data_IF_270645352444
#
_entry.id   IF_270645352444
#
_cell.length_a   1.000
_cell.length_b   1.000
_cell.length_c   1.000
_cell.angle_alpha   90.00
_cell.angle_beta   90.00
_cell.angle_gamma   90.00
#
_symmetry.space_group_name_H-M   'P 1'
#
loop_
_entity.id
_entity.type
_entity.pdbx_description
1 polymer ?
#
# COMPACT_ATOMS: atom_id res chain seq x y z
N UNK A 1 -10.52 6.51 39.03
CA UNK A 1 -10.00 6.53 38.13
C UNK A 1 -8.58 7.02 37.35
N UNK A 2 -8.15 5.78 37.06
CA UNK A 2 -6.81 5.40 37.15
C UNK A 2 -6.47 4.44 35.68
N UNK A 3 -7.23 3.87 35.60
CA UNK A 3 -7.47 2.92 34.63
C UNK A 3 -8.32 3.11 33.27
N UNK A 4 -8.69 4.34 33.18
CA UNK A 4 -9.53 4.99 31.87
C UNK A 4 -8.47 5.31 30.34
N UNK A 5 -7.78 6.06 31.04
CA UNK A 5 -6.39 6.24 30.52
C UNK A 5 -5.25 5.59 30.07
N UNK A 6 -5.01 4.24 30.35
CA UNK A 6 -4.42 2.98 30.10
C UNK A 6 -5.26 2.71 29.06
N UNK A 7 -6.04 2.34 28.92
CA UNK A 7 -7.01 1.70 27.26
C UNK A 7 -7.04 2.93 26.26
N UNK A 8 -7.46 3.84 26.39
CA UNK A 8 -7.27 5.13 25.58
C UNK A 8 -5.77 5.09 24.73
N UNK A 9 -4.76 4.56 25.52
CA UNK A 9 -3.58 4.69 24.72
C UNK A 9 -3.54 3.58 24.05
N UNK A 10 -3.68 2.62 24.52
CA UNK A 10 -3.49 1.09 23.97
C UNK A 10 -4.35 1.21 22.54
N UNK A 11 -5.43 2.18 22.46
CA UNK A 11 -6.74 2.64 21.11
C UNK A 11 -5.69 2.90 20.31
N UNK A 12 -4.84 4.28 20.42
CA UNK A 12 -4.14 5.05 19.53
C UNK A 12 -3.22 4.03 19.18
N UNK A 13 -2.50 3.20 20.25
CA UNK A 13 -1.09 2.35 19.62
C UNK A 13 -1.62 1.30 18.41
N UNK A 14 -3.03 0.65 18.28
CA UNK A 14 -3.53 0.20 17.22
C UNK A 14 -3.77 0.53 15.60
N UNK A 15 -3.42 2.26 16.17
CA UNK A 15 -3.90 2.65 14.40
C UNK A 15 -2.90 3.12 14.03
N UNK A 16 -1.66 3.15 14.90
CA UNK A 16 -0.42 3.65 14.38
C UNK A 16 0.23 2.01 13.51
N UNK A 17 -0.24 1.07 13.94
CA UNK A 17 0.44 -0.29 13.02
C UNK A 17 -0.35 -0.65 11.69
N UNK A 18 -0.42 0.66 11.26
CA UNK A 18 -0.73 0.40 9.67
C UNK A 18 0.90 0.18 8.87
N UNK A 19 1.43 -0.87 9.90
CA UNK A 19 2.65 -1.21 9.48
C UNK A 19 2.75 -1.57 7.56
N UNK A 20 3.89 -0.98 7.09
CA UNK A 20 4.23 -1.07 5.53
C UNK A 20 4.13 -2.89 5.49
N UNK A 21 3.59 -3.07 4.58
CA UNK A 21 3.34 -4.31 4.26
C UNK A 21 4.89 -5.01 3.91
N UNK A 22 5.51 -5.89 4.39
CA UNK A 22 6.81 -6.12 3.88
C UNK A 22 6.35 -6.61 2.33
N UNK A 23 7.68 -6.75 1.61
CA UNK A 23 7.36 -7.28 0.40
C UNK A 23 6.97 -8.59 -0.03
N UNK A 24 7.31 -9.36 0.43
CA UNK A 24 6.51 -10.78 0.63
C UNK A 24 4.49 -10.87 1.50
N UNK A 25 4.65 -9.93 1.93
CA UNK A 25 2.95 -9.73 2.35
C UNK A 25 2.25 -8.98 1.37
N UNK A 26 3.23 -7.76 0.64
CA UNK A 26 2.53 -6.83 -0.53
C UNK A 26 2.15 -8.23 -1.72
N UNK A 27 2.71 -9.03 -2.39
CA UNK A 27 2.45 -10.27 -3.36
C UNK A 27 1.18 -11.20 -2.66
N UNK A 28 1.37 -11.40 -1.02
CA UNK A 28 0.33 -12.04 -0.80
C UNK A 28 -0.87 -11.35 -0.77
N UNK A 29 -0.89 -10.39 -0.10
CA UNK A 29 -1.81 -9.18 -0.79
C UNK A 29 -2.51 -9.15 -1.92
N UNK A 30 -2.05 -8.71 -2.98
CA UNK A 30 -2.55 -8.75 -4.24
C UNK A 30 -2.64 -9.98 -4.63
N UNK A 31 -2.46 -11.44 -4.08
CA UNK A 31 -2.66 -12.38 -4.48
C UNK A 31 -4.69 -12.45 -4.43
N UNK A 32 -4.02 -12.64 -2.78
CA UNK A 32 -5.54 -12.24 -2.44
C UNK A 32 -6.95 -11.82 -2.98
N UNK A 33 -6.40 -10.73 -2.83
CA UNK A 33 -7.39 -9.37 -3.65
C UNK A 33 -7.65 -10.00 -4.96
N UNK A 34 -6.79 -10.28 -5.83
CA UNK A 34 -6.90 -10.70 -7.40
C UNK A 34 -8.04 -12.07 -7.25
N UNK A 35 -8.01 -13.17 -6.55
CA UNK A 35 -8.17 -14.46 -6.40
C UNK A 35 -10.50 -13.89 -5.90
N UNK A 36 -9.89 -12.94 -5.24
CA UNK A 36 -11.40 -12.66 -4.45
C UNK A 36 -12.58 -11.80 -5.57
N UNK A 37 -11.40 -11.04 -6.31
CA UNK A 37 -11.84 -9.99 -7.89
C UNK A 37 -12.40 -10.91 -9.06
N UNK A 38 -11.40 -12.50 -9.30
CA UNK A 38 -12.44 -13.41 -9.77
C UNK A 38 -13.62 -14.12 -9.53
N UNK A 39 -13.74 -14.22 -8.73
CA UNK A 39 -15.46 -14.32 -7.84
C UNK A 39 -16.18 -13.15 -7.36
N UNK A 40 -16.03 -12.19 -8.14
CA UNK A 40 -16.83 -10.89 -7.89
C UNK A 40 -17.84 -10.58 -8.98
N UNK A 41 -19.28 -11.24 -8.78
CA UNK A 41 -20.58 -11.15 -9.79
C UNK A 41 -20.80 -9.67 -10.25
N UNK A 42 -20.43 -8.32 -9.64
CA UNK A 42 -20.58 -7.37 -10.09
C UNK A 42 -19.51 -6.98 -11.57
N UNK A 43 -20.25 -7.19 -13.03
CA UNK A 43 -19.29 -6.96 -13.99
C UNK A 43 -18.43 -5.77 -13.59
N UNK A 44 -18.93 -4.24 -13.59
CA UNK A 44 -18.37 -3.17 -13.38
C UNK A 44 -17.62 -2.97 -12.31
N UNK A 45 -17.72 -3.70 -11.24
CA UNK A 45 -17.56 -3.75 -10.01
C UNK A 45 -15.56 -4.53 -10.39
N UNK A 46 -15.52 -5.83 -10.57
CA UNK A 46 -14.85 -6.26 -11.30
C UNK A 46 -13.71 -6.01 -12.15
N UNK A 47 -14.15 -4.94 -13.13
CA UNK A 47 -13.66 -4.40 -13.91
C UNK A 47 -12.66 -3.51 -13.55
N UNK A 48 -13.24 -3.00 -12.65
CA UNK A 48 -12.82 -1.87 -11.87
C UNK A 48 -12.02 -2.39 -11.24
N UNK A 49 -11.93 -3.20 -10.14
CA UNK A 49 -10.73 -3.67 -9.27
C UNK A 49 -9.57 -4.48 -10.03
N UNK A 50 -9.90 -4.90 -11.22
CA UNK A 50 -9.34 -5.41 -12.10
C UNK A 50 -8.22 -4.80 -12.26
N UNK A 51 -8.85 -3.59 -13.09
CA UNK A 51 -8.00 -2.57 -13.46
C UNK A 51 -6.87 -1.81 -12.14
N UNK A 52 -7.48 -1.83 -11.19
CA UNK A 52 -6.82 -1.17 -9.98
C UNK A 52 -5.67 -1.56 -9.95
N UNK A 53 -5.77 -3.56 -9.84
CA UNK A 53 -4.64 -4.57 -9.30
C UNK A 53 -3.57 -4.09 -10.62
N UNK A 54 -4.19 -3.85 -11.60
CA UNK A 54 -3.10 -4.10 -12.94
C UNK A 54 -2.27 -2.79 -12.85
N UNK A 55 -3.12 -1.60 -12.69
CA UNK A 55 -1.96 -0.56 -12.55
C UNK A 55 -1.43 -0.38 -11.76
N UNK A 56 -1.57 -1.04 -10.09
CA UNK A 56 -0.74 -1.20 -9.19
C UNK A 56 0.42 -2.14 -9.32
N UNK A 57 0.48 -3.47 -10.31
CA UNK A 57 1.39 -4.37 -10.57
C UNK A 57 2.34 -3.47 -11.37
N UNK A 58 1.62 -2.64 -12.50
CA UNK A 58 2.41 -2.07 -13.36
C UNK A 58 3.64 -0.74 -12.98
N UNK A 59 2.68 -0.27 -11.75
CA UNK A 59 3.71 0.62 -11.17
C UNK A 59 5.06 -0.18 -10.45
N UNK A 60 4.43 -1.13 -10.10
CA UNK A 60 5.60 -2.30 -9.15
C UNK A 60 7.24 -2.62 -9.95
N UNK A 61 6.37 -3.05 -11.07
CA UNK A 61 7.22 -3.52 -12.40
C UNK A 61 8.27 -2.49 -12.74
N UNK A 62 7.42 -1.00 -13.35
CA UNK A 62 8.38 -0.02 -13.37
C UNK A 62 9.08 0.67 -12.15
N UNK A 63 8.74 0.54 -10.72
CA UNK A 63 9.89 0.47 -9.93
C UNK A 63 10.90 -0.24 -9.89
N UNK A 64 10.81 -1.34 -9.76
CA UNK A 64 12.02 -2.66 -10.05
C UNK A 64 12.86 -2.55 -11.11
N UNK A 65 12.51 -1.48 -12.35
CA UNK A 65 13.35 -1.26 -13.61
C UNK A 65 14.46 -0.28 -12.75
N UNK A 66 13.96 0.80 -12.17
CA UNK A 66 14.34 1.84 -11.66
C UNK A 66 16.10 1.54 -10.48
N UNK A 67 17.11 2.03 -11.04
CA UNK A 67 17.81 2.00 -10.28
C UNK A 67 18.12 2.65 -8.91
N UNK A 68 19.00 2.40 -7.94
CA UNK A 68 18.56 3.02 -6.74
C UNK A 68 18.80 4.18 -6.53
N UNK A 69 19.74 5.06 -7.44
CA UNK A 69 19.93 6.55 -7.27
C UNK A 69 18.80 7.56 -7.97
N UNK A 70 17.87 6.82 -9.10
CA UNK A 70 16.56 6.92 -9.76
C UNK A 70 15.70 6.91 -8.88
N UNK A 71 15.33 5.75 -8.10
CA UNK A 71 14.44 5.74 -6.89
C UNK A 71 14.72 6.68 -5.98
N UNK A 72 15.96 6.70 -5.52
CA UNK A 72 16.32 8.09 -4.42
C UNK A 72 15.93 9.33 -5.03
N UNK A 73 16.04 9.56 -6.15
CA UNK A 73 16.02 10.87 -6.87
C UNK A 73 14.40 11.17 -7.37
N UNK A 74 13.76 9.76 -7.31
CA UNK A 74 12.10 10.16 -7.46
C UNK A 74 11.82 10.75 -5.64
N UNK A 75 11.67 9.89 -4.78
CA UNK A 75 11.72 10.01 -3.51
C UNK A 75 11.75 11.67 -2.45
N UNK A 76 13.10 11.97 -2.66
CA UNK A 76 13.55 13.52 -2.19
C UNK A 76 13.29 14.35 -3.39
N UNK A 77 12.69 14.22 -4.65
CA UNK A 77 12.03 15.91 -4.96
C UNK A 77 10.61 15.33 -5.57
N UNK A 78 10.51 14.39 -6.10
CA UNK A 78 9.12 14.61 -6.19
C UNK A 78 7.61 14.11 -5.28
N UNK A 79 8.08 12.78 -4.30
CA UNK A 79 7.47 12.93 -3.43
C UNK A 79 7.52 13.40 -2.32
N UNK A 80 7.26 15.02 -2.34
CA UNK A 80 7.55 15.81 -1.13
C UNK A 80 6.14 16.90 -0.75
N UNK A 81 5.81 17.22 0.60
CA UNK A 81 4.73 18.00 0.95
C UNK A 81 3.64 17.09 1.02
N UNK A 82 2.15 17.35 0.77
CA UNK A 82 1.39 16.12 0.58
C UNK A 82 1.53 15.14 -0.34
N UNK A 83 2.37 14.87 -1.01
CA UNK A 83 3.08 13.53 -1.48
C UNK A 83 3.85 12.58 -0.94
N UNK A 84 4.10 13.08 0.46
CA UNK A 84 5.51 12.14 1.02
C UNK A 84 4.94 11.10 1.50
N UNK A 85 3.77 10.85 1.95
CA UNK A 85 3.40 9.28 2.36
C UNK A 85 3.68 8.42 1.37
N UNK A 86 3.43 8.86 0.04
CA UNK A 86 3.62 8.28 -1.12
C UNK A 86 4.90 7.52 -1.80
N UNK A 87 5.99 8.35 -0.84
CA UNK A 87 7.46 7.71 -0.88
C UNK A 87 7.85 6.21 -0.74
N UNK A 88 6.58 5.82 0.46
CA UNK A 88 6.87 4.32 0.36
C UNK A 88 6.21 3.18 -0.57
N UNK A 89 6.32 3.78 -1.74
CA UNK A 89 5.71 2.72 -3.08
C UNK A 89 6.92 2.74 -3.83
N UNK A 90 8.57 3.56 -3.56
CA UNK A 90 9.29 3.58 -4.65
C UNK A 90 10.76 2.94 -3.06
N UNK A 91 10.15 2.40 -2.24
CA UNK A 91 11.06 1.44 -1.02
C UNK A 91 11.19 0.57 -0.76
#
# INVERSE_FOLDING_TARGET
>A
MRFSLVFLLAFVVFLTHAGLLTKEEKLKCFNEASEKVATEPDADLKEKIQSTLTAVKGVADNVKSLTDAQKQRIVSFYFTGTCEPLKNFFQ
#
